data_IF_022183761810
#
_entry.id   IF_022183761810
#
_cell.length_a   1.000
_cell.length_b   1.000
_cell.length_c   1.000
_cell.angle_alpha   90.00
_cell.angle_beta   90.00
_cell.angle_gamma   90.00
#
_symmetry.space_group_name_H-M   'P 1'
#
loop_
_entity.id
_entity.type
_entity.pdbx_description
1 polymer ?
#
# COMPACT_ATOMS: atom_id res chain seq x y z
N UNK A 1 -7.68 -11.99 15.33
CA UNK A 1 -7.29 -13.62 14.73
C UNK A 1 -7.67 -14.04 13.59
N UNK A 2 -6.79 -14.77 13.03
CA UNK A 2 -6.39 -15.24 11.81
C UNK A 2 -7.87 -16.05 11.53
N UNK A 3 -8.33 -15.46 10.32
CA UNK A 3 -9.37 -16.53 9.25
C UNK A 3 -8.21 -17.51 8.82
N UNK A 4 -8.03 -18.74 9.68
CA UNK A 4 -6.93 -19.12 9.47
C UNK A 4 -6.67 -19.98 7.91
N UNK A 5 -5.53 -19.62 6.63
CA UNK A 5 -4.83 -20.51 5.88
C UNK A 5 -5.54 -21.57 5.37
N UNK A 6 -5.88 -21.79 6.82
CA UNK A 6 -6.92 -23.77 6.41
C UNK A 6 -8.44 -23.11 6.03
N UNK A 7 -9.34 -22.12 6.35
CA UNK A 7 -10.11 -21.64 5.59
C UNK A 7 -9.90 -21.28 4.02
N UNK A 8 -9.22 -21.23 4.17
CA UNK A 8 -9.32 -20.86 2.46
C UNK A 8 -8.53 -22.12 1.07
N UNK A 9 -7.76 -23.23 2.52
CA UNK A 9 -7.62 -23.98 1.45
C UNK A 9 -8.90 -25.52 2.65
N UNK A 10 -8.90 -27.05 1.46
CA UNK A 10 -9.01 -27.65 2.43
C UNK A 10 -8.61 -28.48 3.74
N UNK A 11 -8.85 -28.94 4.45
CA UNK A 11 -8.56 -30.11 5.47
C UNK A 11 -7.09 -30.25 5.33
N UNK A 12 -6.68 -30.60 4.31
CA UNK A 12 -5.62 -31.41 3.95
C UNK A 12 -4.33 -30.20 3.09
N UNK A 13 -4.96 -29.19 3.10
CA UNK A 13 -4.00 -28.09 2.48
C UNK A 13 -3.75 -28.34 1.22
N UNK A 14 -4.24 -28.85 0.36
CA UNK A 14 -4.19 -29.26 -0.72
C UNK A 14 -5.05 -28.69 -2.16
N UNK A 15 -5.92 -28.38 -1.71
CA UNK A 15 -7.12 -27.62 -2.34
C UNK A 15 -7.44 -26.67 -2.35
N UNK A 16 -7.93 -25.21 -2.81
CA UNK A 16 -8.61 -24.21 -2.64
C UNK A 16 -9.83 -24.53 -2.08
N UNK A 17 -10.01 -24.01 -0.85
CA UNK A 17 -12.11 -24.06 -0.82
C UNK A 17 -13.02 -23.32 -1.26
N UNK A 18 -13.75 -23.55 -2.35
CA UNK A 18 -14.50 -23.16 -2.79
C UNK A 18 -15.89 -22.40 -2.04
N UNK A 19 -15.73 -23.40 -0.95
CA UNK A 19 -17.07 -22.66 -0.25
C UNK A 19 -16.60 -21.30 0.15
N UNK A 20 -15.31 -21.50 0.57
CA UNK A 20 -14.85 -20.13 1.25
C UNK A 20 -15.24 -19.25 0.79
N UNK A 21 -14.54 -19.22 -0.50
CA UNK A 21 -14.60 -17.93 -1.46
C UNK A 21 -15.71 -17.84 -2.15
N UNK A 22 -16.87 -19.09 -2.06
CA UNK A 22 -18.34 -18.23 -2.57
C UNK A 22 -18.85 -17.82 -1.55
N UNK A 23 -18.48 -17.97 0.28
CA UNK A 23 -19.66 -17.48 1.06
C UNK A 23 -18.44 -15.92 1.05
N UNK A 24 -17.24 -15.61 0.41
CA UNK A 24 -17.06 -14.05 0.38
C UNK A 24 -17.57 -13.36 -0.90
N UNK A 25 -18.05 -14.04 -2.27
CA UNK A 25 -18.59 -13.41 -2.65
C UNK A 25 -20.01 -12.97 -2.13
N UNK A 26 -20.43 -13.80 -1.69
CA UNK A 26 -21.72 -13.70 -0.94
C UNK A 26 -22.13 -12.91 -0.07
N UNK A 27 -21.16 -12.59 0.72
CA UNK A 27 -21.06 -12.06 1.65
C UNK A 27 -20.49 -10.45 1.55
N UNK A 28 -19.87 -9.70 0.21
CA UNK A 28 -19.76 -8.70 -0.51
C UNK A 28 -20.57 -8.35 -1.49
N UNK A 29 -21.99 -9.24 -1.59
CA UNK A 29 -23.21 -8.89 -1.99
C UNK A 29 -24.16 -8.68 -1.47
N UNK A 30 -24.20 -9.43 -0.04
CA UNK A 30 -25.58 -8.93 0.67
C UNK A 30 -25.17 -8.15 1.67
N UNK A 31 -23.85 -7.98 2.31
CA UNK A 31 -23.35 -7.04 3.49
C UNK A 31 -23.18 -5.58 3.08
N UNK A 32 -23.93 -4.56 3.49
CA UNK A 32 -24.29 -2.89 2.86
C UNK A 32 -23.02 -2.23 2.84
N UNK A 33 -21.99 -2.57 3.20
CA UNK A 33 -20.75 -1.77 3.54
C UNK A 33 -20.19 -2.46 1.91
N UNK A 34 -20.07 -3.44 1.76
CA UNK A 34 -19.50 -3.97 0.55
C UNK A 34 -20.45 -4.65 -0.79
N UNK A 35 -21.50 -4.60 -0.46
CA UNK A 35 -22.51 -4.88 -1.26
C UNK A 35 -22.82 -3.24 -2.50
N UNK A 36 -22.36 -1.78 -1.89
CA UNK A 36 -21.84 -0.90 -2.50
C UNK A 36 -20.59 -0.96 -3.77
N UNK A 37 -20.14 -2.32 -3.26
CA UNK A 37 -18.55 -2.13 -4.06
C UNK A 37 -18.87 -3.61 -5.12
N UNK A 38 -20.01 -3.67 -6.01
CA UNK A 38 -20.11 -4.56 -6.96
C UNK A 38 -19.05 -5.12 -7.88
N UNK A 39 -18.25 -4.16 -8.61
CA UNK A 39 -17.58 -4.26 -9.27
C UNK A 39 -17.02 -5.81 -9.78
N UNK A 40 -15.75 -5.88 -8.66
CA UNK A 40 -14.85 -7.40 -8.01
C UNK A 40 -15.66 -8.19 -8.39
N UNK A 41 -16.70 -8.36 -7.43
CA UNK A 41 -17.62 -9.82 -7.47
C UNK A 41 -18.52 -9.96 -9.13
N UNK A 42 -18.79 -8.73 -9.65
CA UNK A 42 -19.76 -9.02 -11.08
C UNK A 42 -18.71 -9.87 -11.68
N UNK A 43 -17.35 -9.01 -11.62
CA UNK A 43 -16.03 -9.70 -12.44
C UNK A 43 -16.00 -11.28 -12.17
N UNK A 44 -16.24 -11.42 -10.99
CA UNK A 44 -15.84 -13.01 -10.72
C UNK A 44 -16.76 -13.84 -10.86
N UNK A 45 -17.97 -13.39 -10.87
CA UNK A 45 -19.46 -13.88 -11.59
C UNK A 45 -19.15 -14.52 -12.60
N UNK A 46 -19.28 -13.50 -13.56
CA UNK A 46 -19.12 -13.17 -15.01
C UNK A 46 -18.34 -14.34 -15.40
N UNK A 47 -16.62 -14.24 -14.79
CA UNK A 47 -15.76 -15.66 -15.72
C UNK A 47 -16.25 -16.80 -14.94
N UNK A 48 -16.90 -16.91 -13.85
CA UNK A 48 -17.82 -18.51 -13.85
C UNK A 48 -18.36 -18.94 -14.81
N UNK A 49 -19.80 -17.62 -15.06
CA UNK A 49 -20.64 -18.09 -16.19
C UNK A 49 -20.12 -18.34 -17.64
N UNK A 50 -18.93 -17.50 -18.09
CA UNK A 50 -18.36 -17.99 -19.05
C UNK A 50 -17.79 -18.85 -18.96
N UNK A 51 -16.72 -19.47 -18.55
CA UNK A 51 -16.00 -20.53 -18.51
C UNK A 51 -16.13 -21.92 -17.84
N UNK A 52 -17.46 -22.12 -16.98
CA UNK A 52 -17.94 -22.92 -15.80
C UNK A 52 -16.73 -22.80 -15.03
N UNK A 53 -16.69 -21.82 -14.37
CA UNK A 53 -15.60 -22.18 -13.10
C UNK A 53 -16.31 -21.97 -11.97
N UNK A 54 -15.46 -23.08 -10.92
CA UNK A 54 -15.88 -22.79 -9.37
C UNK A 54 -15.71 -21.49 -9.03
N UNK A 55 -16.28 -21.31 -7.68
CA UNK A 55 -15.60 -19.73 -7.03
C UNK A 55 -14.25 -19.32 -7.19
N UNK A 56 -13.61 -20.31 -6.34
CA UNK A 56 -12.45 -20.47 -6.02
C UNK A 56 -11.46 -20.24 -7.61
N UNK A 57 -11.48 -20.56 -8.42
CA UNK A 57 -10.88 -20.75 -9.52
C UNK A 57 -11.33 -18.89 -10.46
N UNK A 58 -12.62 -18.77 -10.22
CA UNK A 58 -13.03 -17.60 -11.10
C UNK A 58 -12.53 -16.19 -9.98
N UNK A 59 -12.56 -16.29 -8.88
CA UNK A 59 -11.80 -15.83 -7.76
C UNK A 59 -10.10 -15.39 -8.11
N UNK A 60 -9.65 -16.79 -8.15
CA UNK A 60 -7.98 -16.60 -8.98
C UNK A 60 -7.67 -15.94 -10.15
N UNK A 61 -8.31 -16.55 -10.87
CA UNK A 61 -8.39 -15.47 -12.09
C UNK A 61 -8.15 -14.40 -11.81
N UNK A 62 -9.67 -13.73 -11.91
CA UNK A 62 -9.64 -12.34 -12.00
C UNK A 62 -8.53 -11.58 -11.05
N UNK A 63 -8.51 -11.95 -9.88
CA UNK A 63 -7.66 -11.24 -8.77
C UNK A 63 -6.19 -11.37 -9.30
N UNK A 64 -5.43 -12.44 -9.98
CA UNK A 64 -4.13 -12.52 -10.48
C UNK A 64 -3.91 -11.80 -11.38
N UNK A 65 -5.26 -11.70 -12.83
CA UNK A 65 -5.29 -10.35 -13.44
C UNK A 65 -5.44 -9.27 -12.81
N UNK A 66 -5.63 -8.87 -12.28
CA UNK A 66 -5.88 -7.96 -12.03
C UNK A 66 -4.41 -7.28 -11.29
N UNK A 67 -3.89 -8.09 -10.41
CA UNK A 67 -2.31 -7.88 -9.80
C UNK A 67 -1.28 -7.85 -11.10
N UNK A 68 -1.64 -8.93 -12.09
CA UNK A 68 -0.76 -8.58 -13.70
C UNK A 68 -0.57 -7.27 -13.89
N UNK A 69 -2.23 -7.00 -14.33
CA UNK A 69 -2.47 -5.34 -14.81
C UNK A 69 -2.13 -4.43 -14.12
N UNK A 70 -2.22 -4.66 -13.06
CA UNK A 70 -1.84 -3.05 -12.04
C UNK A 70 -0.18 -3.03 -12.13
N UNK A 71 0.27 -4.22 -12.36
CA UNK A 71 1.88 -4.02 -12.33
C UNK A 71 2.43 -3.49 -13.54
N UNK A 72 1.64 -3.88 -14.51
CA UNK A 72 1.73 -3.20 -15.93
C UNK A 72 1.07 -2.01 -16.09
N UNK A 73 0.48 -1.32 -15.77
CA UNK A 73 -0.25 -0.09 -15.23
C UNK A 73 0.91 0.95 -14.73
N UNK A 74 1.73 0.06 -13.63
CA UNK A 74 2.60 0.87 -12.81
C UNK A 74 4.12 0.87 -13.74
N UNK A 75 4.12 -0.32 -14.74
CA UNK A 75 5.70 -0.05 -15.08
C UNK A 75 5.41 1.25 -16.46
N UNK A 76 4.08 1.46 -17.09
CA UNK A 76 3.60 2.24 -17.72
C UNK A 76 3.46 3.80 -17.07
N UNK A 77 3.03 3.87 -16.35
CA UNK A 77 2.88 5.36 -15.37
C UNK A 77 4.60 5.46 -15.25
N UNK A 78 5.27 4.58 -14.84
CA UNK A 78 6.86 4.79 -14.47
C UNK A 78 7.39 5.76 -15.54
N UNK A 79 6.71 4.85 -16.77
CA UNK A 79 7.23 5.76 -17.89
C UNK A 79 7.23 7.04 -18.60
N UNK A 80 5.79 7.20 -18.41
CA UNK A 80 5.32 8.50 -18.35
C UNK A 80 6.10 9.19 -17.49
N UNK A 81 6.24 8.92 -16.45
CA UNK A 81 7.23 9.53 -15.23
C UNK A 81 8.85 9.73 -15.70
N UNK A 82 9.24 9.38 -16.82
CA UNK A 82 10.59 9.46 -17.54
C UNK A 82 11.47 8.52 -16.64
N UNK A 83 10.81 7.36 -16.43
CA UNK A 83 11.63 6.42 -15.38
C UNK A 83 12.41 5.78 -17.28
N UNK A 84 13.76 4.71 -16.72
CA UNK A 84 14.50 4.17 -17.64
C UNK A 84 13.54 2.83 -17.56
N UNK A 85 13.77 2.03 -18.09
CA UNK A 85 13.05 0.67 -18.30
C UNK A 85 13.45 -0.09 -17.10
N UNK A 86 14.83 -0.31 -17.08
CA UNK A 86 15.38 -0.89 -15.64
C UNK A 86 14.70 -0.35 -14.26
N UNK A 87 14.69 0.69 -14.23
CA UNK A 87 13.79 1.82 -12.92
C UNK A 87 12.72 1.14 -13.25
N UNK A 88 11.95 1.47 -14.19
CA UNK A 88 10.28 1.22 -14.20
C UNK A 88 10.40 -0.64 -13.43
N UNK A 89 11.21 -1.52 -14.19
CA UNK A 89 11.20 -3.12 -13.71
C UNK A 89 11.81 -2.92 -11.95
N UNK A 90 12.48 -2.19 -12.15
CA UNK A 90 12.69 -2.01 -10.07
C UNK A 90 11.20 -1.37 -9.38
N UNK A 91 11.01 -0.73 -9.93
CA UNK A 91 9.49 -0.19 -9.24
C UNK A 91 8.64 -1.40 -9.33
N UNK A 92 8.18 -2.30 -10.12
CA UNK A 92 7.28 -3.19 -10.24
C UNK A 92 7.50 -4.21 -9.27
N UNK A 93 9.25 -4.66 -9.36
CA UNK A 93 9.35 -5.41 -8.43
C UNK A 93 9.40 -5.33 -6.95
N UNK A 94 9.96 -3.77 -6.56
CA UNK A 94 8.95 -3.32 -5.29
C UNK A 94 7.75 -2.99 -4.76
N UNK A 95 6.28 -3.22 -5.97
CA UNK A 95 5.08 -3.00 -6.22
C UNK A 95 4.88 -4.69 -5.58
N UNK A 96 5.79 -5.44 -6.37
CA UNK A 96 4.90 -7.14 -5.73
C UNK A 96 5.65 -7.49 -4.50
N UNK A 97 7.17 -6.96 -4.12
CA UNK A 97 7.82 -7.07 -3.20
C UNK A 97 6.67 -6.57 -1.71
N UNK A 98 6.27 -5.47 -1.83
CA UNK A 98 5.54 -4.97 -0.78
C UNK A 98 4.65 -5.82 -0.55
N UNK A 99 4.18 -5.80 1.38
CA UNK A 99 3.82 -6.99 1.81
C UNK A 99 2.41 -7.18 1.37
N UNK A 100 1.28 -6.14 1.37
CA UNK A 100 0.46 -6.29 1.28
C UNK A 100 0.25 -6.94 -0.18
N UNK A 101 0.86 -6.42 -1.29
CA UNK A 101 0.77 -6.87 -2.41
C UNK A 101 1.07 -8.42 -2.65
N UNK A 102 2.42 -8.76 -2.11
CA UNK A 102 2.93 -10.50 -2.18
C UNK A 102 1.93 -11.56 -1.18
N UNK A 103 1.19 -10.63 -0.50
CA UNK A 103 0.53 -11.72 0.34
C UNK A 103 -1.10 -11.40 0.18
N UNK A 104 -1.13 -10.89 -0.59
CA UNK A 104 -2.55 -10.33 -1.30
C UNK A 104 -3.80 -11.63 -1.04
N UNK A 105 -3.25 -12.70 -1.38
CA UNK A 105 -4.28 -14.19 -1.00
C UNK A 105 -3.91 -15.20 0.10
N UNK A 106 -3.56 -14.19 1.37
CA UNK A 106 -2.89 -14.63 2.47
C UNK A 106 -3.35 -13.45 3.27
N UNK A 107 -4.81 -14.52 4.62
CA UNK A 107 -4.71 -13.77 5.70
C UNK A 107 -3.46 -13.35 6.48
N UNK A 108 -3.76 -12.00 7.15
CA UNK A 108 -4.89 -11.58 6.95
C UNK A 108 -4.84 -10.49 5.94
N UNK A 109 -3.77 -10.42 4.97
CA UNK A 109 -3.95 -9.46 3.64
C UNK A 109 -4.93 -9.62 3.01
N UNK A 110 -5.56 -10.55 3.15
CA UNK A 110 -6.41 -11.27 1.81
C UNK A 110 -7.17 -10.41 0.80
N UNK A 111 -6.53 -9.40 -0.16
CA UNK A 111 -7.20 -8.59 -1.17
C UNK A 111 -8.59 -9.15 -2.08
N UNK A 112 -9.53 -8.36 -1.82
CA UNK A 112 -10.74 -8.50 -2.74
C UNK A 112 -11.09 -7.71 -3.66
N UNK A 113 -10.81 -6.19 -3.23
CA UNK A 113 -11.61 -5.17 -4.00
C UNK A 113 -10.37 -4.04 -4.37
N UNK A 114 -9.10 -4.29 -3.74
CA UNK A 114 -7.99 -3.72 -3.52
C UNK A 114 -7.36 -3.84 -4.97
N UNK A 115 -6.82 -5.13 -5.27
CA UNK A 115 -6.45 -5.31 -6.74
C UNK A 115 -6.91 -4.56 -8.33
N UNK A 116 -8.52 -4.12 -8.40
CA UNK A 116 -8.97 -3.70 -8.98
C UNK A 116 -9.68 -2.27 -8.73
N UNK A 117 -9.40 -1.46 -7.50
CA UNK A 117 -8.54 -0.11 -7.06
C UNK A 117 -7.19 0.03 -7.41
N UNK A 118 -6.56 -0.45 -7.23
CA UNK A 118 -4.87 0.00 -7.81
C UNK A 118 -5.13 0.03 -9.14
N UNK A 119 -5.49 -1.10 -10.19
CA UNK A 119 -5.63 -0.67 -11.47
C UNK A 119 -6.72 0.36 -12.01
N UNK A 120 -7.40 1.16 -11.18
CA UNK A 120 -8.00 2.36 -11.75
C UNK A 120 -7.40 3.66 -11.30
N UNK A 121 -6.64 3.67 -9.91
CA UNK A 121 -6.08 4.62 -9.75
C UNK A 121 -4.32 5.01 -10.20
N UNK A 122 -4.46 3.64 -10.50
CA UNK A 122 -3.05 3.77 -11.68
C UNK A 122 -3.27 4.56 -13.41
N UNK A 123 -4.30 3.66 -13.47
CA UNK A 123 -5.01 5.01 -14.73
C UNK A 123 -5.46 6.34 -14.54
N UNK A 124 -5.77 6.67 -12.90
CA UNK A 124 -6.48 7.65 -12.59
C UNK A 124 -5.16 8.60 -12.97
N UNK A 125 -3.85 8.23 -12.05
CA UNK A 125 -3.05 8.63 -11.90
C UNK A 125 -1.99 9.09 -12.98
N UNK A 126 -1.96 8.16 -14.06
CA UNK A 126 -1.32 8.26 -15.56
C UNK A 126 -2.33 9.47 -16.24
N UNK A 127 -3.70 9.17 -16.00
CA UNK A 127 -4.55 10.51 -16.88
C UNK A 127 -3.94 11.86 -16.17
N UNK A 128 -3.88 12.04 -14.85
CA UNK A 128 -3.59 13.54 -13.66
C UNK A 128 -1.90 13.93 -14.42
N UNK A 129 -1.35 12.79 -14.09
CA UNK A 129 0.59 13.06 -15.43
C UNK A 129 0.24 13.89 -16.17
N UNK A 130 -0.42 13.20 -17.27
CA UNK A 130 -0.62 14.02 -18.46
C UNK A 130 -1.48 15.09 -18.75
N UNK A 131 -2.55 15.44 -17.79
CA UNK A 131 -3.25 16.25 -17.30
C UNK A 131 -4.62 16.18 -18.31
N UNK A 132 -4.85 14.60 -18.25
CA UNK A 132 -6.15 14.29 -19.06
C UNK A 132 -7.34 13.82 -18.30
N UNK A 133 -7.81 15.44 -18.11
CA UNK A 133 -9.08 15.37 -16.93
C UNK A 133 -9.81 14.61 -17.03
N UNK A 134 -10.27 14.58 -18.66
CA UNK A 134 -11.69 13.74 -18.58
C UNK A 134 -11.27 12.29 -18.30
N UNK A 135 -10.00 11.71 -18.60
CA UNK A 135 -10.26 10.04 -18.07
C UNK A 135 -9.61 10.66 -16.91
N UNK A 136 -9.04 11.27 -16.30
CA UNK A 136 -9.22 10.94 -14.89
C UNK A 136 -9.81 11.07 -14.01
N UNK A 137 -11.35 11.89 -14.23
CA UNK A 137 -12.30 11.60 -13.02
C UNK A 137 -13.09 10.57 -13.36
N UNK A 138 -13.74 9.95 -14.66
CA UNK A 138 -14.03 8.70 -14.42
C UNK A 138 -13.41 7.05 -14.02
N UNK A 139 -11.40 7.79 -13.94
CA UNK A 139 -11.14 6.27 -13.58
C UNK A 139 -10.74 6.64 -11.92
N UNK A 140 -10.89 7.65 -11.43
CA UNK A 140 -10.47 7.90 -10.15
C UNK A 140 -12.29 7.90 -9.67
N UNK A 141 -13.04 8.23 -10.33
CA UNK A 141 -14.68 7.20 -9.67
C UNK A 141 -15.15 6.00 -9.75
N UNK A 142 -14.59 5.48 -10.46
CA UNK A 142 -14.32 3.84 -10.68
C UNK A 142 -13.44 3.30 -9.56
N UNK A 143 -12.35 3.78 -9.31
CA UNK A 143 -11.72 3.65 -8.04
C UNK A 143 -12.69 3.91 -6.53
N UNK A 144 -13.17 4.84 -6.49
CA UNK A 144 -14.25 5.30 -5.24
C UNK A 144 -15.40 4.16 -5.20
N UNK A 145 -15.42 3.90 -5.89
CA UNK A 145 -16.53 2.98 -6.68
C UNK A 145 -15.93 1.07 -6.23
N UNK A 146 -14.73 1.25 -6.46
CA UNK A 146 -14.18 -0.30 -5.80
C UNK A 146 -13.87 0.02 -4.48
N UNK A 147 -13.55 1.20 -4.59
CA UNK A 147 -13.08 1.14 -2.56
C UNK A 147 -13.32 2.82 -2.43
N UNK A 148 -13.85 2.94 -1.32
CA UNK A 148 -14.23 4.31 -1.10
C UNK A 148 -12.81 5.06 -0.63
N UNK A 149 -11.66 4.38 0.38
CA UNK A 149 -10.46 4.64 0.71
C UNK A 149 -9.82 5.16 -0.03
N UNK A 150 -10.43 5.08 -1.72
CA UNK A 150 -9.49 6.03 -2.53
C UNK A 150 -9.23 7.96 -2.28
N UNK A 151 -10.72 8.04 -1.69
CA UNK A 151 -10.61 9.34 -1.38
C UNK A 151 -9.29 9.77 -0.43
N UNK A 152 -9.02 8.86 0.68
CA UNK A 152 -7.76 9.72 0.63
C UNK A 152 -6.59 10.10 0.21
N UNK A 153 -6.69 9.39 -0.75
CA UNK A 153 -5.66 10.03 -1.72
C UNK A 153 -5.55 11.28 -2.40
N UNK A 154 -6.95 11.82 -2.50
CA UNK A 154 -7.17 13.22 -2.41
C UNK A 154 -6.42 14.38 -1.97
N UNK A 155 -6.16 14.87 -0.47
CA UNK A 155 -4.96 15.51 -0.11
C UNK A 155 -3.78 15.57 -0.69
N UNK A 156 -3.01 13.84 -1.08
CA UNK A 156 -1.75 13.95 -1.78
C UNK A 156 -1.56 14.38 -3.24
N UNK A 157 -2.65 14.38 -3.91
CA UNK A 157 -3.01 14.74 -5.25
C UNK A 157 -3.03 16.28 -5.15
N UNK A 158 -3.52 16.74 -4.10
CA UNK A 158 -3.80 18.56 -4.72
C UNK A 158 -2.81 19.01 -3.87
N UNK A 159 -1.92 18.74 -3.16
CA UNK A 159 -0.33 19.26 -2.74
C UNK A 159 0.70 18.35 -4.44
N UNK A 160 0.34 17.53 -4.53
CA UNK A 160 1.53 17.33 -5.68
C UNK A 160 0.80 18.05 -6.95
N UNK A 161 -0.14 18.32 -7.09
CA UNK A 161 -0.79 19.31 -8.27
C UNK A 161 0.14 20.93 -8.12
N UNK A 162 -0.11 21.39 -6.97
CA UNK A 162 0.29 22.74 -6.55
C UNK A 162 1.55 22.74 -6.04
N UNK A 163 2.14 22.41 -5.42
CA UNK A 163 3.74 22.21 -5.01
C UNK A 163 4.57 22.68 -6.40
N UNK A 164 4.44 23.95 -5.96
CA UNK A 164 5.85 24.48 -6.95
C UNK A 164 6.88 24.68 -6.58
N UNK A 165 8.05 24.10 -7.00
CA UNK A 165 9.60 24.22 -6.27
C UNK A 165 9.96 23.95 -4.94
N UNK A 166 9.05 23.57 -4.01
CA UNK A 166 9.02 23.05 -2.74
C UNK A 166 8.44 24.10 -1.97
N UNK A 167 7.55 24.95 -2.40
CA UNK A 167 6.97 26.53 -2.11
C UNK A 167 5.41 25.77 -1.24
N UNK A 168 4.70 25.52 -0.10
CA UNK A 168 3.88 25.60 0.42
C UNK A 168 2.76 26.82 0.43
N UNK A 169 3.21 27.68 0.03
CA UNK A 169 2.75 29.18 -0.44
C UNK A 169 1.47 29.18 -1.36
N UNK A 170 2.19 28.52 -2.21
CA UNK A 170 1.76 28.02 -3.69
C UNK A 170 0.22 27.25 -3.81
N UNK A 171 0.32 26.39 -2.77
CA UNK A 171 -0.59 25.80 -2.76
C UNK A 171 -2.13 26.55 -2.50
N UNK A 172 -2.03 27.15 -1.87
CA UNK A 172 -3.19 28.10 -1.66
C UNK A 172 -3.85 28.83 -3.25
N UNK A 173 -3.07 29.39 -3.96
CA UNK A 173 -3.26 30.22 -4.92
C UNK A 173 -4.16 29.95 -6.21
N UNK A 174 -5.38 31.09 -6.25
CA UNK A 174 -6.32 31.08 -6.87
C UNK A 174 -5.87 30.81 -8.45
N UNK A 175 -5.05 30.63 -8.62
CA UNK A 175 -4.47 29.73 -10.10
C UNK A 175 -4.62 28.28 -10.36
N UNK A 176 -4.85 27.76 -9.08
CA UNK A 176 -4.83 26.39 -8.50
C UNK A 176 -6.46 26.17 -9.08
N UNK A 177 -7.18 26.58 -8.66
CA UNK A 177 -8.99 26.34 -8.88
C UNK A 177 -9.45 25.63 -9.77
N UNK A 178 -9.17 25.76 -10.82
CA UNK A 178 -9.56 24.51 -11.73
C UNK A 178 -8.95 23.03 -11.79
N UNK A 179 -7.60 23.29 -11.33
CA UNK A 179 -7.46 21.63 -11.47
C UNK A 179 -7.91 21.14 -9.89
N UNK A 180 -8.04 22.00 -8.78
CA UNK A 180 -8.63 21.54 -7.58
C UNK A 180 -9.72 20.79 -8.06
N UNK A 181 -10.53 21.76 -9.04
CA UNK A 181 -11.64 21.26 -9.27
C UNK A 181 -11.99 20.20 -9.87
N UNK A 182 -11.27 19.73 -10.77
CA UNK A 182 -11.04 18.27 -11.43
C UNK A 182 -10.25 17.71 -10.72
N UNK A 183 -9.58 17.83 -9.71
CA UNK A 183 -9.22 16.35 -8.38
C UNK A 183 -10.58 16.42 -7.57
N UNK A 184 -11.16 17.30 -7.18
CA UNK A 184 -12.62 16.77 -6.54
C UNK A 184 -13.93 16.35 -7.10
N UNK A 185 -13.97 16.05 -8.61
CA UNK A 185 -14.57 16.11 -9.19
C UNK A 185 -15.31 15.17 -9.28
N UNK A 186 -14.14 13.48 -8.86
CA UNK A 186 -14.97 12.25 -8.67
C UNK A 186 -15.35 11.64 -7.21
N UNK A 187 -15.75 12.98 -6.43
CA UNK A 187 -16.00 12.83 -5.48
C UNK A 187 -17.44 12.66 -5.45
N UNK A 188 -18.31 13.97 -6.12
CA UNK A 188 -19.30 14.18 -6.46
C UNK A 188 -19.87 13.62 -7.61
N UNK A 189 -19.14 13.02 -8.21
CA UNK A 189 -19.98 11.54 -9.06
C UNK A 189 -20.26 10.37 -7.94
N UNK A 190 -19.30 9.84 -7.00
CA UNK A 190 -19.58 8.65 -6.32
C UNK A 190 -19.90 9.20 -5.54
N UNK A 191 -20.79 10.53 -4.74
CA UNK A 191 -22.10 10.34 -3.94
C UNK A 191 -23.15 10.22 -4.98
N UNK A 192 -23.25 11.25 -6.14
CA UNK A 192 -24.27 10.48 -6.76
C UNK A 192 -24.45 9.36 -6.97
N UNK A 193 -23.63 8.08 -7.04
CA UNK A 193 -23.41 7.01 -6.97
C UNK A 193 -24.05 6.11 -5.58
N UNK A 194 -23.36 6.64 -4.24
CA UNK A 194 -23.54 6.64 -3.10
C UNK A 194 -25.50 6.69 -2.67
N UNK A 195 -25.75 7.92 -2.85
CA UNK A 195 -27.48 8.53 -3.10
C UNK A 195 -28.32 7.42 -3.61
N UNK A 196 -27.50 7.07 -5.42
CA UNK A 196 -28.68 5.96 -5.86
C UNK A 196 -28.73 4.75 -5.14
N UNK A 197 -27.40 4.16 -5.15
CA UNK A 197 -27.53 3.32 -4.16
C UNK A 197 -28.15 2.86 -2.88
N UNK A 198 -28.13 3.99 -2.06
CA UNK A 198 -28.86 3.93 -0.70
C UNK A 198 -30.44 4.39 -0.91
N UNK A 199 -30.92 4.98 -1.98
CA UNK A 199 -32.30 5.11 -2.00
C UNK A 199 -32.90 4.17 -2.97
N UNK A 200 -32.51 3.22 -4.29
CA UNK A 200 -32.62 2.08 -5.34
C UNK A 200 -32.94 1.17 -4.07
N UNK A 201 -31.49 0.89 -3.32
CA UNK A 201 -31.84 -0.42 -2.87
C UNK A 201 -32.25 -0.56 -0.95
N UNK A 202 -32.73 0.77 -0.88
CA UNK A 202 -33.56 0.99 0.51
C UNK A 202 -32.33 0.25 1.62
N UNK A 203 -30.67 0.97 1.24
CA UNK A 203 -29.81 0.72 2.23
C UNK A 203 -29.50 1.06 3.49
N UNK A 204 -30.50 2.13 3.86
CA UNK A 204 -30.54 3.48 4.48
C UNK A 204 -30.07 3.24 6.03
N UNK A 205 -31.03 2.29 6.74
CA UNK A 205 -30.73 1.84 7.80
C UNK A 205 -29.60 0.76 8.24
N UNK A 206 -29.34 -0.06 7.35
CA UNK A 206 -28.08 -0.88 7.07
C UNK A 206 -26.42 0.17 7.05
N UNK A 207 -26.54 1.04 6.30
CA UNK A 207 -25.44 1.93 6.30
C UNK A 207 -24.99 3.02 7.54
N UNK A 208 -26.24 3.18 8.32
CA UNK A 208 -26.69 3.85 9.72
C UNK A 208 -25.76 3.01 10.75
N UNK A 209 -26.21 1.78 10.68
CA UNK A 209 -25.92 0.60 11.55
C UNK A 209 -24.17 0.37 11.62
N UNK A 210 -23.91 0.28 10.15
CA UNK A 210 -22.55 0.21 10.09
C UNK A 210 -21.43 1.03 10.63
N UNK A 211 -22.13 2.51 9.98
CA UNK A 211 -21.11 3.78 9.98
C UNK A 211 -21.47 3.81 11.88
N UNK A 212 -22.13 3.67 12.03
CA UNK A 212 -22.44 3.07 14.03
C UNK A 212 -20.94 2.56 14.61
N UNK A 213 -20.98 0.87 14.25
CA UNK A 213 -20.46 -0.07 14.61
C UNK A 213 -18.88 0.53 13.94
N UNK A 214 -18.93 0.99 12.80
CA UNK A 214 -17.24 1.64 13.05
C UNK A 214 -16.37 2.26 13.67
N UNK A 215 -16.96 2.92 14.78
CA UNK A 215 -16.07 3.53 16.16
C UNK A 215 -15.78 1.87 16.84
N UNK A 216 -16.18 1.06 17.23
CA UNK A 216 -16.43 -0.59 17.61
C UNK A 216 -14.79 -0.42 17.82
N UNK A 217 -14.37 -0.20 15.99
CA UNK A 217 -12.77 -1.34 16.02
C UNK A 217 -12.03 -0.71 16.36
N UNK A 218 -11.70 0.72 16.84
CA UNK A 218 -10.94 1.33 17.73
C UNK A 218 -10.94 0.74 18.66
N UNK A 219 -11.81 0.78 19.35
CA UNK A 219 -11.60 -0.31 20.76
C UNK A 219 -10.75 -1.50 20.51
N UNK A 220 -11.42 -2.59 19.73
CA UNK A 220 -11.22 -3.42 19.09
C UNK A 220 -9.77 -3.55 19.16
N UNK A 221 -9.03 -2.72 18.29
CA UNK A 221 -7.56 -2.78 18.07
C UNK A 221 -6.80 -2.86 18.68
N UNK A 222 -7.11 -1.93 20.28
CA UNK A 222 -6.92 -1.87 21.17
C UNK A 222 -7.00 -2.60 22.65
N UNK A 223 -7.95 -3.77 22.43
CA UNK A 223 -8.59 -4.62 23.75
C UNK A 223 -7.94 -5.07 24.33
N UNK A 224 -6.88 -5.59 23.58
CA UNK A 224 -5.42 -6.17 24.52
C UNK A 224 -4.33 -6.51 23.64
N UNK A 225 -3.29 -7.14 24.55
CA UNK A 225 -2.13 -6.81 23.93
C UNK A 225 -1.67 -7.55 22.50
N UNK A 226 -2.37 -8.64 22.43
CA UNK A 226 -2.16 -9.40 21.14
C UNK A 226 -2.88 -8.27 20.10
N UNK A 227 -4.02 -7.93 19.82
CA UNK A 227 -4.33 -6.76 18.66
C UNK A 227 -3.54 -5.54 18.98
N UNK A 228 -3.49 -5.20 19.85
CA UNK A 228 -2.51 -3.61 19.64
C UNK A 228 -0.59 -3.96 18.83
N UNK A 229 -0.63 -5.03 19.10
CA UNK A 229 0.89 -5.40 18.60
C UNK A 229 0.58 -5.54 17.23
N UNK A 230 -0.73 -6.47 16.66
CA UNK A 230 -1.15 -6.90 15.46
C UNK A 230 -1.10 -5.04 14.56
N UNK A 231 -2.08 -4.53 15.11
CA UNK A 231 -2.19 -3.11 14.65
C UNK A 231 -1.05 -2.56 14.02
N UNK A 232 -0.13 -2.53 15.30
CA UNK A 232 1.43 -1.87 14.89
C UNK A 232 1.97 -2.12 14.12
N UNK A 233 1.78 -3.52 14.00
CA UNK A 233 2.67 -4.62 13.33
C UNK A 233 2.55 -4.64 12.09
N UNK A 234 0.99 -4.34 11.47
CA UNK A 234 0.45 -4.06 10.18
C UNK A 234 0.65 -2.84 9.63
N UNK A 235 0.58 -1.77 9.98
CA UNK A 235 1.19 -0.18 9.97
C UNK A 235 2.41 -0.65 9.43
N UNK A 236 3.46 -0.92 10.46
CA UNK A 236 4.63 -1.17 10.29
C UNK A 236 5.19 -1.48 8.63
N UNK A 237 4.71 -3.09 9.19
CA UNK A 237 5.54 -3.51 7.74
C UNK A 237 4.43 -2.88 6.57
N UNK A 238 3.56 -2.69 6.25
CA UNK A 238 3.22 -1.74 5.09
C UNK A 238 3.99 -0.38 5.09
N UNK A 239 4.09 0.36 6.08
CA UNK A 239 4.88 1.54 6.07
C UNK A 239 6.35 2.22 6.14
N UNK A 240 6.88 1.25 7.25
CA UNK A 240 8.35 1.49 7.72
C UNK A 240 9.29 1.40 6.44
N UNK A 241 9.65 0.24 5.66
CA UNK A 241 10.40 0.56 4.95
C UNK A 241 10.67 1.86 4.14
N UNK A 242 9.47 2.35 4.02
CA UNK A 242 9.15 3.08 2.43
C UNK A 242 9.61 4.99 3.29
N UNK A 243 8.81 4.98 4.81
CA UNK A 243 8.88 5.57 5.39
C UNK A 243 10.36 6.42 6.00
N UNK A 244 11.54 5.07 6.44
CA UNK A 244 12.96 5.02 6.58
C UNK A 244 13.48 6.01 5.23
N UNK A 245 13.28 5.12 4.48
CA UNK A 245 13.75 5.50 2.78
C UNK A 245 13.27 6.88 2.76
N UNK A 246 12.35 7.52 2.59
CA UNK A 246 11.55 8.84 3.02
C UNK A 246 12.35 9.79 3.15
N UNK A 247 12.72 9.46 4.54
CA UNK A 247 13.23 10.46 5.78
C UNK A 247 15.10 10.50 5.50
N UNK A 248 15.52 9.41 5.47
CA UNK A 248 16.92 9.74 4.56
C UNK A 248 17.02 10.63 3.20
N UNK A 249 15.53 10.22 2.39
CA UNK A 249 16.44 10.97 1.23
C UNK A 249 15.76 12.98 1.29
N UNK A 250 15.02 13.02 2.11
CA UNK A 250 14.66 14.41 2.43
C UNK A 250 15.81 14.89 3.19
N UNK A 251 16.42 13.61 3.82
CA UNK A 251 17.98 14.62 4.67
C UNK A 251 19.03 14.61 4.28
N UNK A 252 19.42 14.32 3.20
CA UNK A 252 20.40 14.04 1.97
C UNK A 252 20.53 14.60 0.65
N UNK A 253 19.12 15.10 0.55
CA UNK A 253 19.13 15.73 -0.94
C UNK A 253 18.29 17.05 -0.89
N UNK A 254 18.06 18.09 -1.82
CA UNK A 254 17.81 19.41 -2.01
C UNK A 254 16.41 19.23 -1.85
N UNK A 255 15.37 20.20 -1.31
CA UNK A 255 14.34 20.21 -1.60
C UNK A 255 13.51 20.48 -2.39
N UNK A 256 14.46 20.84 -3.63
CA UNK A 256 13.46 21.57 -4.67
C UNK A 256 13.82 20.79 -5.87
N UNK A 257 13.98 19.53 -5.31
CA UNK A 257 14.20 18.62 -6.83
C UNK A 257 12.63 17.78 -6.86
N UNK A 258 12.35 17.66 -8.42
CA UNK A 258 10.64 17.41 -8.80
C UNK A 258 10.30 16.53 -7.82
N UNK A 259 10.78 15.36 -8.03
CA UNK A 259 10.25 14.32 -7.11
C UNK A 259 10.36 14.47 -5.78
N UNK A 260 10.44 15.50 -5.10
CA UNK A 260 9.98 15.76 -3.97
C UNK A 260 8.78 15.82 -3.60
N UNK A 261 7.92 16.14 -4.59
CA UNK A 261 6.35 16.59 -4.71
C UNK A 261 5.55 14.73 -4.15
N UNK A 262 6.39 13.89 -4.78
CA UNK A 262 5.96 12.62 -4.71
C UNK A 262 5.88 11.60 -3.25
N UNK A 263 7.39 12.35 -2.79
CA UNK A 263 7.61 12.20 -1.28
C UNK A 263 6.75 12.47 -0.40
N UNK A 264 6.33 14.18 -0.62
CA UNK A 264 5.69 15.40 0.24
C UNK A 264 4.11 14.55 0.35
N UNK A 265 3.72 14.07 -0.79
CA UNK A 265 2.69 13.94 -1.07
C UNK A 265 2.08 12.07 -0.87
N UNK A 266 3.22 11.40 -0.50
CA UNK A 266 3.00 10.08 0.44
C UNK A 266 2.66 10.25 1.45
N UNK A 267 3.44 11.43 2.23
CA UNK A 267 3.75 11.50 3.82
C UNK A 267 2.76 12.34 4.28
N UNK A 268 2.11 13.07 3.44
CA UNK A 268 0.87 14.02 3.70
C UNK A 268 -0.29 12.52 4.00
N UNK A 269 -0.27 12.06 2.95
CA UNK A 269 -1.29 10.33 2.73
C UNK A 269 -1.27 9.41 3.68
N UNK A 270 0.19 9.46 4.45
CA UNK A 270 0.21 8.27 5.50
C UNK A 270 -0.57 9.18 7.09
N UNK A 271 -0.35 10.70 7.14
CA UNK A 271 -0.62 11.25 8.05
C UNK A 271 -1.68 11.16 8.49
N UNK A 272 -2.35 11.27 7.17
CA UNK A 272 -4.27 11.16 6.61
C UNK A 272 -4.83 9.48 7.10
N UNK A 273 -4.24 8.84 5.96
CA UNK A 273 -4.61 7.39 5.79
C UNK A 273 -4.25 7.05 7.13
N UNK A 274 -3.49 6.69 7.87
CA UNK A 274 -2.72 5.86 9.00
C UNK A 274 -3.91 6.21 10.59
N UNK A 275 -3.98 7.34 10.60
CA UNK A 275 -5.11 7.58 11.72
C UNK A 275 -6.69 7.11 11.56
N UNK A 276 -7.07 7.57 10.56
CA UNK A 276 -8.65 7.19 9.76
C UNK A 276 -8.66 5.84 9.68
N UNK A 277 -7.89 4.72 9.51
CA UNK A 277 -7.62 2.99 9.25
C UNK A 277 -7.66 2.92 11.03
N UNK A 278 -6.74 3.39 11.77
CA UNK A 278 -6.87 3.31 13.31
C UNK A 278 -7.76 3.39 13.89
N UNK A 279 -8.86 4.27 13.45
CA UNK A 279 -10.01 4.91 14.11
C UNK A 279 -11.16 4.16 13.53
N UNK A 280 -11.28 3.97 12.25
CA UNK A 280 -12.06 3.55 11.49
C UNK A 280 -12.88 1.83 10.98
N UNK A 281 -11.35 0.83 11.14
CA UNK A 281 -10.93 -0.05 10.60
C UNK A 281 -10.20 -1.05 11.59
N UNK A 282 -10.59 -2.38 11.16
CA UNK A 282 -9.26 -3.23 11.71
C UNK A 282 -7.85 -2.87 11.20
N UNK A 283 -7.02 -2.29 12.01
CA UNK A 283 -5.85 -2.10 11.98
C UNK A 283 -4.78 -3.31 11.72
N UNK A 284 -5.34 -4.10 12.03
CA UNK A 284 -4.26 -5.41 11.55
C UNK A 284 -4.45 -6.20 10.20
N UNK A 285 -5.40 -5.24 9.52
CA UNK A 285 -5.61 -5.47 8.16
C UNK A 285 -4.50 -4.45 7.49
N UNK A 286 -2.69 -5.23 7.29
CA UNK A 286 -2.15 -4.41 6.42
C UNK A 286 -2.25 -3.75 5.43
N UNK A 287 -3.00 -4.12 4.49
CA UNK A 287 -3.65 -3.83 3.39
C UNK A 287 -4.01 -2.40 3.23
N UNK A 288 -5.07 -1.88 4.81
CA UNK A 288 -5.81 -0.70 4.32
C UNK A 288 -4.71 -0.16 4.68
N UNK A 289 -3.51 0.02 4.91
CA UNK A 289 -2.43 1.19 5.53
C UNK A 289 -1.53 1.39 3.79
N UNK A 290 -1.46 0.16 2.90
CA UNK A 290 -0.80 0.02 1.53
C UNK A 290 -1.32 1.68 0.64
N UNK A 291 -2.03 2.06 0.56
CA UNK A 291 -2.49 3.08 -0.03
C UNK A 291 -1.52 4.26 -0.59
N UNK A 292 -1.38 4.74 0.58
CA UNK A 292 -0.80 5.89 0.14
C UNK A 292 0.82 5.75 -0.71
N UNK A 293 1.69 4.20 -0.58
CA UNK A 293 2.31 3.69 -1.49
C UNK A 293 1.97 3.65 -3.17
N UNK A 294 1.27 4.19 -3.89
CA UNK A 294 0.72 4.59 -4.65
C UNK A 294 1.22 5.68 -5.32
N UNK A 295 2.12 6.89 -4.45
CA UNK A 295 2.60 7.76 -4.71
C UNK A 295 4.61 7.46 -4.15
N UNK A 296 4.66 6.40 -4.22
CA UNK A 296 6.27 5.62 -3.87
C UNK A 296 6.42 4.77 -4.97
N UNK A 297 5.59 3.68 -5.39
CA UNK A 297 5.79 2.76 -6.13
C UNK A 297 5.81 3.28 -7.62
N UNK A 298 5.65 4.26 -8.45
CA UNK A 298 5.95 4.45 -9.68
C UNK A 298 7.24 5.30 -9.85
N UNK A 299 7.86 6.00 -9.14
CA UNK A 299 8.91 6.19 -8.76
C UNK A 299 10.31 5.80 -7.67
N UNK A 300 9.95 4.84 -7.57
CA UNK A 300 10.63 4.22 -5.81
C UNK A 300 12.03 4.65 -6.98
N UNK A 301 12.38 3.75 -7.71
CA UNK A 301 13.92 3.44 -8.50
C UNK A 301 14.59 4.96 -8.50
N UNK A 302 13.81 6.08 -9.19
CA UNK A 302 14.53 7.72 -9.51
C UNK A 302 14.48 7.85 -8.28
N UNK A 303 14.10 7.67 -6.96
CA UNK A 303 14.18 8.38 -5.97
C UNK A 303 15.11 7.95 -4.63
N UNK A 304 15.04 6.14 -4.86
CA UNK A 304 15.77 5.50 -3.71
C UNK A 304 17.13 4.85 -3.80
N UNK A 305 17.22 4.63 -5.38
CA UNK A 305 18.19 3.86 -6.15
C UNK A 305 19.07 4.47 -5.60
N UNK A 306 19.79 5.13 -5.16
CA UNK A 306 21.46 5.67 -4.23
C UNK A 306 21.18 4.61 -2.93
N UNK A 307 19.94 5.30 -2.16
CA UNK A 307 19.95 4.40 -0.74
C UNK A 307 20.33 2.53 -0.85
N UNK A 308 19.01 2.21 -2.04
CA UNK A 308 18.73 0.53 -2.57
C UNK A 308 20.92 0.58 -3.02
N UNK A 309 21.61 0.91 -3.63
CA UNK A 309 23.29 0.90 -4.23
C UNK A 309 24.05 0.35 -2.87
N UNK A 310 23.90 1.45 -1.79
CA UNK A 310 24.69 0.95 -0.75
C UNK A 310 24.58 -0.42 0.00
N UNK A 311 23.93 -1.00 -0.35
CA UNK A 311 23.24 -2.44 -0.19
C UNK A 311 24.20 -3.27 -0.87
N UNK A 312 24.16 -2.79 -2.17
CA UNK A 312 25.38 -3.80 -3.38
C UNK A 312 26.46 -3.31 -2.74
N UNK A 313 26.81 -2.71 -2.28
CA UNK A 313 28.69 -2.03 -2.33
C UNK A 313 29.26 -3.13 -1.87
N UNK A 314 30.03 -3.62 -2.10
CA UNK A 314 31.06 -4.33 -1.63
C UNK A 314 32.37 -4.25 -1.00
N UNK A 315 32.71 -2.48 -0.93
CA UNK A 315 34.08 -2.12 -0.53
C UNK A 315 33.10 -1.46 0.72
N UNK A 316 31.55 -1.23 0.77
CA UNK A 316 31.12 -0.95 2.37
C UNK A 316 31.17 -1.70 3.64
N UNK A 317 31.29 -2.94 2.83
CA UNK A 317 30.89 -4.74 3.94
C UNK A 317 32.71 -4.75 4.15
N UNK A 318 33.67 -4.56 3.61
CA UNK A 318 34.89 -4.36 4.02
C UNK A 318 35.32 -3.36 5.20
N UNK A 319 34.23 -2.25 5.08
CA UNK A 319 34.74 -0.78 5.72
C UNK A 319 34.21 -1.68 7.33
N UNK A 320 33.54 -1.93 7.03
CA UNK A 320 32.35 -2.59 8.54
C UNK A 320 33.31 -3.32 9.51
N UNK A 321 34.10 -4.37 9.08
CA UNK A 321 35.15 -4.93 9.17
C UNK A 321 36.03 -4.20 10.14
N UNK A 322 36.27 -3.11 9.55
CA UNK A 322 37.70 -2.38 9.66
C UNK A 322 37.53 -1.49 10.93
N UNK A 323 35.82 -1.22 10.91
CA UNK A 323 35.15 -0.69 12.17
C UNK A 323 34.26 -1.66 12.89
N UNK A 324 34.35 -2.76 13.57
CA UNK A 324 33.99 -3.51 14.08
C UNK A 324 33.02 -3.34 15.48
N UNK A 325 33.75 -2.00 16.10
CA UNK A 325 32.72 -1.32 17.32
C UNK A 325 31.10 -1.54 16.67
N UNK A 326 30.58 -0.63 15.42
CA UNK A 326 29.73 -0.56 14.67
C UNK A 326 28.93 -1.65 14.91
N UNK A 327 29.65 -3.07 14.59
CA UNK A 327 29.01 -4.24 14.97
C UNK A 327 28.21 -4.57 16.27
N UNK A 328 28.41 -4.12 17.20
CA UNK A 328 28.11 -4.33 18.39
C UNK A 328 26.42 -3.52 17.93
N UNK A 329 25.95 -2.61 18.44
CA UNK A 329 24.37 -2.10 17.83
C UNK A 329 24.07 -2.68 16.82
N UNK A 330 24.50 -3.35 15.95
CA UNK A 330 23.92 -3.95 14.79
C UNK A 330 23.58 -5.14 15.50
N UNK A 331 24.41 -6.09 16.32
CA UNK A 331 24.22 -7.55 16.40
C UNK A 331 23.21 -7.29 17.68
N UNK A 332 23.08 -6.15 18.45
CA UNK A 332 22.33 -6.16 19.74
C UNK A 332 20.77 -5.80 19.00
N UNK A 333 20.82 -5.31 18.25
CA UNK A 333 19.57 -4.56 17.44
C UNK A 333 18.74 -5.92 16.67
N UNK A 334 19.82 -6.45 16.03
CA UNK A 334 19.38 -7.65 15.02
C UNK A 334 18.88 -9.13 16.12
N UNK A 335 19.71 -8.82 17.35
CA UNK A 335 19.20 -10.16 18.49
C UNK A 335 17.82 -9.59 19.20
N UNK A 336 17.33 -8.36 19.67
CA UNK A 336 16.08 -8.05 19.59
C UNK A 336 14.92 -8.18 18.59
N UNK A 337 15.55 -8.25 17.30
CA UNK A 337 14.65 -8.17 16.50
C UNK A 337 14.07 -9.60 16.48
N UNK A 338 15.43 -10.15 16.39
CA UNK A 338 15.12 -12.08 16.30
C UNK A 338 14.10 -12.59 17.98
N UNK A 339 14.31 -12.25 18.60
CA UNK A 339 13.08 -12.26 20.00
C UNK A 339 11.90 -11.73 19.72
N UNK A 340 12.34 -10.57 19.40
CA UNK A 340 10.69 -9.74 19.08
C UNK A 340 10.27 -10.89 18.03
N UNK A 341 10.60 -10.85 16.88
CA UNK A 341 9.44 -11.82 15.65
C UNK A 341 9.37 -13.16 15.85
N UNK A 342 10.28 -14.30 16.64
CA UNK A 342 10.08 -16.02 16.50
C UNK A 342 10.38 -16.01 18.32
N UNK A 343 9.87 -15.11 19.24
CA UNK A 343 9.61 -15.64 20.30
C UNK A 343 8.59 -14.27 20.52
N UNK A 344 8.63 -13.05 21.35
CA UNK A 344 7.58 -12.55 22.00
C UNK A 344 6.37 -12.52 20.78
N UNK A 345 6.21 -12.44 19.60
CA UNK A 345 5.44 -12.16 18.24
C UNK A 345 4.74 -13.96 18.56
N UNK A 346 5.09 -14.78 18.47
CA UNK A 346 5.21 -16.15 18.47
C UNK A 346 4.07 -16.67 19.91
N UNK A 347 4.52 -15.94 21.06
CA UNK A 347 4.00 -16.34 22.36
C UNK A 347 2.67 -15.80 22.16
N UNK A 348 2.46 -14.45 21.87
CA UNK A 348 1.23 -13.61 21.34
C UNK A 348 0.29 -14.19 20.43
N UNK A 349 -0.04 -16.02 19.84
CA UNK A 349 -0.31 -16.53 19.39
C UNK A 349 -0.63 -15.89 17.67
N UNK A 350 0.38 -14.71 17.26
CA UNK A 350 0.53 -14.09 16.08
C UNK A 350 1.73 -14.85 14.44
N UNK A 351 2.10 -15.73 15.70
CA UNK A 351 3.20 -15.97 14.76
C UNK A 351 3.17 -17.18 13.93
N UNK A 352 2.37 -18.41 13.68
CA UNK A 352 2.48 -19.57 13.31
C UNK A 352 2.07 -20.06 11.77
N UNK A 353 0.90 -18.97 11.37
CA UNK A 353 0.59 -19.04 10.13
C UNK A 353 0.10 -17.62 9.00
N UNK A 354 1.16 -16.33 9.31
CA UNK A 354 1.44 -15.48 8.69
C UNK A 354 2.45 -14.70 7.70
N UNK A 355 3.62 -15.47 7.72
CA UNK A 355 4.51 -15.24 7.22
C UNK A 355 4.78 -13.60 7.71
N UNK A 356 4.21 -13.13 8.98
CA UNK A 356 4.69 -11.72 9.71
C UNK A 356 5.99 -11.59 10.17
N UNK A 357 6.41 -12.59 10.99
CA UNK A 357 7.12 -12.96 12.07
C UNK A 357 8.41 -12.59 11.13
N UNK A 358 8.64 -13.80 9.73
CA UNK A 358 9.61 -13.95 8.56
C UNK A 358 9.89 -12.57 7.94
N UNK A 359 8.77 -11.95 7.50
CA UNK A 359 8.94 -10.76 6.43
C UNK A 359 9.53 -9.60 7.56
N UNK A 360 9.11 -9.49 8.87
CA UNK A 360 9.30 -8.17 9.42
C UNK A 360 10.81 -8.44 10.38
N UNK A 361 11.06 -9.88 10.39
CA UNK A 361 12.81 -9.92 10.86
C UNK A 361 13.20 -9.65 9.71
N UNK A 362 13.37 -9.84 8.46
CA UNK A 362 13.55 -9.74 7.13
C UNK A 362 13.60 -8.35 6.91
N UNK A 363 12.99 -7.60 6.72
CA UNK A 363 12.46 -6.06 6.72
C UNK A 363 13.54 -5.54 7.83
N UNK A 364 13.37 -5.70 9.14
CA UNK A 364 14.13 -4.84 10.32
C UNK A 364 15.83 -5.44 10.15
N UNK A 365 16.10 -6.46 9.27
CA UNK A 365 17.44 -6.40 9.56
C UNK A 365 17.89 -5.79 8.12
N UNK A 366 17.08 -5.62 6.93
CA UNK A 366 17.01 -4.39 5.69
C UNK A 366 17.55 -3.22 6.31
N UNK A 367 16.76 -2.62 7.10
CA UNK A 367 16.49 -1.61 7.50
C UNK A 367 17.71 -1.29 8.41
N UNK A 368 18.18 -2.20 9.13
CA UNK A 368 19.74 -2.08 9.88
C UNK A 368 20.86 -1.87 9.48
N UNK A 369 21.20 -3.13 8.43
CA UNK A 369 21.96 -3.13 7.58
C UNK A 369 22.11 -1.89 6.90
N UNK A 370 21.18 -1.50 6.30
CA UNK A 370 21.05 -0.46 5.49
C UNK A 370 21.84 0.87 6.27
N UNK A 371 21.41 1.19 7.35
CA UNK A 371 21.73 2.31 8.14
C UNK A 371 23.28 1.76 8.79
N UNK A 372 23.60 0.77 9.44
CA UNK A 372 24.98 0.61 9.25
C UNK A 372 25.99 1.12 7.83
N UNK A 373 25.64 0.65 7.15
CA UNK A 373 26.32 0.82 5.52
C UNK A 373 26.20 2.34 5.62
N UNK A 374 25.47 3.04 5.94
CA UNK A 374 25.14 4.55 5.82
C UNK A 374 26.04 4.93 6.41
N UNK A 375 25.97 4.79 7.50
CA UNK A 375 27.06 5.47 8.86
C UNK A 375 28.90 5.04 8.83
N UNK A 376 28.73 3.81 7.67
CA UNK A 376 30.43 3.59 7.42
C UNK A 376 30.31 4.29 5.86
N UNK A 377 29.70 4.53 5.18
CA UNK A 377 29.73 5.31 3.83
C UNK A 377 30.39 7.18 4.19
N UNK A 378 29.41 7.38 5.44
CA UNK A 378 29.53 8.78 5.88
C UNK A 378 31.24 8.91 6.41
N UNK A 379 31.82 7.84 6.95
CA UNK A 379 33.26 8.26 7.47
C UNK A 379 33.95 7.74 6.49
N UNK A 380 33.89 7.09 5.56
CA UNK A 380 34.70 6.79 4.45
C UNK A 380 34.94 7.80 3.32
N UNK A 381 34.33 8.71 3.31
CA UNK A 381 34.27 9.87 2.50
C UNK A 381 34.36 9.36 1.01
N UNK A 382 33.46 8.12 0.58
CA UNK A 382 33.28 7.90 -0.76
C UNK A 382 32.66 9.22 -1.40
N UNK A 383 33.88 9.89 -2.43
CA UNK A 383 32.90 11.16 -3.59
C UNK A 383 31.94 10.41 -4.06
N UNK A 384 31.00 11.36 -3.98
CA UNK A 384 29.33 11.09 -4.49
C UNK A 384 29.70 11.45 -5.89
N UNK A 385 29.95 9.97 -6.50
CA UNK A 385 29.46 10.01 -7.80
C UNK A 385 28.78 10.36 -8.55
N UNK A 386 28.42 12.01 -9.10
CA UNK A 386 27.72 11.95 -9.87
C UNK A 386 27.86 11.27 -11.06
N UNK A 387 27.51 10.00 -11.11
CA UNK A 387 27.12 9.77 -12.91
C UNK A 387 25.78 9.97 -13.12
N UNK A 388 25.58 10.99 -14.21
CA UNK A 388 24.99 11.08 -14.74
C UNK A 388 23.91 9.17 -14.97
N UNK A 389 22.56 9.40 -14.77
CA UNK A 389 21.91 8.10 -15.44
C UNK A 389 20.89 8.86 -16.60
#
# INVERSE_FOLDING_TARGET
MLPNMDSMLNENNTRISHGFLKSQIDYHQEIAPFARRPMTSYLIERSMDLFGFRPGHGFILINFTLLFLSGCLLFRLSKILKSTNRQAIANQCVYYASFSVLFAFFPPVFSYDEPLQYCFLLLAFSAFMQRRWVWYVPFFTLALVSRETSLLLIPGLLLHATLSNGNLSTVFSKQNWKTWLFIVLPIAFYGLYLFAFIYVFDQLEATRTEMASRYSCFIENFENLTNTVESWTSLYLALAPYLYLSIMYLKNYDSRLPQNKWVYSFLLTVAINSPIVIFTAFARETRLFALPLLFIWPIFAQVFWREVKLLTHVNLYQGILAKWILLLPFIGVNLINYWFCFHFYSDLGLGPNTYFSEYLFVMNFGISLHFLLFQVSKRIHIPSTTSSF
#
